data_IF_779950068862
#
_entry.id   IF_779950068862
#
_cell.length_a   1.000
_cell.length_b   1.000
_cell.length_c   1.000
_cell.angle_alpha   90.00
_cell.angle_beta   90.00
_cell.angle_gamma   90.00
#
_symmetry.space_group_name_H-M   'P 1'
#
loop_
_entity.id
_entity.type
_entity.pdbx_description
1 polymer ?
#
# COMPACT_ATOMS: atom_id res chain seq x y z
N UNK A 1 19.95 15.58 20.24
CA UNK A 1 18.45 15.40 20.48
C UNK A 1 18.41 14.25 19.66
N UNK A 2 18.40 13.00 20.97
CA UNK A 2 18.19 11.59 20.30
C UNK A 2 16.46 11.34 19.40
N UNK A 3 16.33 11.15 18.42
CA UNK A 3 14.98 11.04 17.63
C UNK A 3 14.46 9.72 18.49
N UNK A 4 13.72 9.90 19.23
CA UNK A 4 12.66 8.96 19.82
C UNK A 4 12.14 7.87 19.08
N UNK A 5 13.04 7.01 18.27
CA UNK A 5 12.23 6.31 17.14
C UNK A 5 11.94 4.83 17.58
N UNK A 6 10.92 3.92 17.65
CA UNK A 6 10.81 2.37 18.01
C UNK A 6 11.22 2.17 16.96
N UNK A 7 11.93 0.75 17.06
CA UNK A 7 12.16 -0.20 16.48
C UNK A 7 11.37 -1.27 16.63
N UNK A 8 11.36 -1.52 15.18
CA UNK A 8 10.00 -2.57 14.86
C UNK A 8 10.52 -3.85 13.82
N UNK A 9 10.17 -4.37 14.32
CA UNK A 9 10.74 -5.72 13.92
C UNK A 9 9.79 -6.47 12.63
N UNK A 10 9.91 -6.18 11.68
CA UNK A 10 8.57 -7.22 10.81
C UNK A 10 8.94 -8.51 10.04
N UNK A 11 8.23 -9.34 9.96
CA UNK A 11 8.30 -10.81 9.75
C UNK A 11 7.42 -11.35 8.17
N UNK A 12 7.65 -11.66 7.61
CA UNK A 12 6.72 -12.57 6.11
C UNK A 12 7.15 -13.34 6.39
N UNK A 13 6.03 -14.71 6.32
CA UNK A 13 6.68 -15.79 6.04
C UNK A 13 5.39 -16.69 5.62
N UNK A 14 5.31 -17.59 4.69
CA UNK A 14 4.36 -18.63 3.86
C UNK A 14 4.74 -19.62 5.17
N UNK A 15 3.60 -19.82 5.84
CA UNK A 15 4.02 -21.29 6.25
C UNK A 15 3.72 -22.31 6.29
N UNK A 16 2.54 -22.51 5.06
CA UNK A 16 2.23 -23.79 4.00
C UNK A 16 1.52 -24.20 5.26
N UNK A 17 0.86 -24.28 6.22
CA UNK A 17 -0.47 -24.47 7.03
C UNK A 17 0.17 -24.14 8.51
N UNK A 18 -0.74 -24.44 9.07
CA UNK A 18 -0.76 -23.94 10.76
C UNK A 18 -1.54 -24.70 11.51
N UNK A 19 -2.63 -25.85 10.79
CA UNK A 19 -3.94 -26.26 11.32
C UNK A 19 -3.13 -27.54 12.18
N UNK A 20 -2.23 -28.20 12.04
CA UNK A 20 -1.18 -28.93 13.21
C UNK A 20 -0.85 -28.25 14.09
N UNK A 21 -1.13 -28.73 15.65
CA UNK A 21 -0.64 -28.50 16.88
C UNK A 21 0.87 -27.89 16.82
N UNK A 22 1.59 -29.22 16.47
CA UNK A 22 3.31 -29.11 16.59
C UNK A 22 3.97 -28.16 15.88
N UNK A 23 3.37 -27.92 14.39
CA UNK A 23 3.55 -27.36 13.58
C UNK A 23 3.51 -25.91 13.86
N UNK A 24 2.38 -25.58 14.34
CA UNK A 24 1.85 -24.13 14.80
C UNK A 24 3.10 -23.58 16.01
N UNK A 25 3.47 -24.51 16.99
CA UNK A 25 3.70 -23.73 18.00
C UNK A 25 5.07 -23.95 17.83
N UNK A 26 6.11 -24.74 16.54
CA UNK A 26 6.82 -24.30 15.90
C UNK A 26 7.46 -23.12 15.44
N UNK A 27 6.07 -22.58 14.54
CA UNK A 27 6.30 -21.38 14.15
C UNK A 27 6.41 -20.28 15.34
N UNK A 28 5.44 -20.43 16.04
CA UNK A 28 5.11 -19.47 17.25
C UNK A 28 6.57 -19.23 17.94
N UNK A 29 7.38 -20.42 18.31
CA UNK A 29 8.55 -20.37 18.67
C UNK A 29 9.56 -19.42 18.07
N UNK A 30 9.45 -19.96 16.87
CA UNK A 30 10.58 -19.31 15.84
C UNK A 30 10.34 -17.90 15.65
N UNK A 31 9.11 -17.48 15.74
CA UNK A 31 8.71 -16.12 15.41
C UNK A 31 9.19 -15.20 16.53
N UNK A 32 8.73 -15.48 17.95
CA UNK A 32 9.64 -15.15 19.29
C UNK A 32 10.71 -15.05 19.60
N UNK A 33 11.54 -16.43 19.14
CA UNK A 33 12.97 -15.98 19.05
C UNK A 33 13.47 -14.85 18.38
N UNK A 34 13.02 -15.02 17.30
CA UNK A 34 13.23 -13.68 16.36
C UNK A 34 12.68 -12.09 16.83
N UNK A 35 12.38 -12.03 18.25
CA UNK A 35 11.34 -10.70 18.41
C UNK A 35 10.52 -10.26 17.54
N UNK A 36 10.04 -10.46 17.09
CA UNK A 36 8.94 -9.93 15.96
C UNK A 36 8.14 -9.08 16.59
N UNK A 37 7.61 -8.23 15.92
CA UNK A 37 7.04 -7.21 16.07
C UNK A 37 5.55 -6.76 15.37
N UNK A 38 5.94 -7.48 14.34
CA UNK A 38 4.54 -7.08 13.28
C UNK A 38 5.41 -8.79 12.44
N UNK A 39 4.15 -9.38 12.03
CA UNK A 39 4.17 -10.70 11.28
C UNK A 39 3.26 -10.67 10.11
N UNK A 40 3.34 -11.02 8.70
CA UNK A 40 2.73 -11.19 8.04
C UNK A 40 2.86 -13.12 7.79
N UNK A 41 2.18 -13.82 8.12
CA UNK A 41 1.87 -14.61 7.58
C UNK A 41 0.76 -15.33 5.98
N UNK A 42 1.46 -16.21 5.63
CA UNK A 42 0.79 -16.74 4.68
C UNK A 42 0.78 -18.16 4.36
N UNK A 43 -0.76 -18.19 3.47
CA UNK A 43 -1.06 -19.84 3.55
C UNK A 43 -0.89 -20.39 5.57
N UNK A 44 -2.02 -19.78 5.90
CA UNK A 44 -2.28 -20.40 7.59
C UNK A 44 -2.99 -21.37 7.65
N UNK A 45 -4.24 -21.79 6.44
CA UNK A 45 -5.08 -23.06 6.21
C UNK A 45 -5.96 -23.03 7.27
N UNK A 46 -6.02 -21.74 7.68
CA UNK A 46 -6.87 -22.14 8.80
C UNK A 46 -8.32 -21.44 8.39
N UNK A 47 -9.32 -22.01 8.69
CA UNK A 47 -11.20 -21.56 8.23
C UNK A 47 -11.37 -20.60 9.31
N UNK A 48 -12.09 -19.53 9.34
CA UNK A 48 -12.23 -18.62 10.14
C UNK A 48 -12.45 -19.03 11.81
N UNK A 49 -13.36 -19.84 11.64
CA UNK A 49 -13.67 -20.65 13.05
C UNK A 49 -12.76 -21.08 14.18
N UNK A 50 -11.22 -21.04 12.95
CA UNK A 50 -10.37 -21.39 13.74
C UNK A 50 -9.21 -20.22 13.70
N UNK A 51 -9.47 -19.13 13.85
CA UNK A 51 -8.78 -17.77 14.05
C UNK A 51 -7.80 -18.00 15.47
N UNK A 52 -8.34 -18.28 16.33
CA UNK A 52 -8.21 -17.96 17.72
C UNK A 52 -7.15 -18.88 17.76
N UNK A 53 -7.18 -19.81 17.18
CA UNK A 53 -5.97 -20.44 17.56
C UNK A 53 -4.03 -19.59 16.51
N UNK A 54 -4.70 -18.50 16.13
CA UNK A 54 -3.51 -17.55 15.61
C UNK A 54 -2.95 -16.71 17.40
N UNK A 55 -4.03 -16.43 18.53
CA UNK A 55 -3.40 -15.87 19.30
C UNK A 55 -2.71 -16.92 20.27
N UNK A 56 -1.69 -15.77 20.58
CA UNK A 56 -0.35 -16.64 21.78
C UNK A 56 -0.26 -15.28 22.47
N UNK A 57 0.61 -16.27 23.67
CA UNK A 57 0.74 -15.34 24.85
C UNK A 57 1.76 -13.34 24.63
N UNK A 58 2.47 -13.63 23.63
CA UNK A 58 3.01 -12.39 22.74
C UNK A 58 2.70 -11.61 21.61
N UNK A 59 1.00 -11.80 21.13
CA UNK A 59 -0.08 -12.04 20.07
C UNK A 59 -0.71 -10.55 21.06
N UNK A 60 -0.55 -9.46 20.76
CA UNK A 60 -1.99 -8.13 21.48
C UNK A 60 -2.69 -8.57 20.05
N UNK A 61 -2.96 -8.26 19.18
CA UNK A 61 -3.53 -8.12 17.85
C UNK A 61 -3.81 -9.00 17.06
N UNK A 62 -4.86 -9.85 16.15
CA UNK A 62 -5.05 -10.66 14.86
C UNK A 62 -5.75 -9.94 14.20
N UNK A 63 -5.19 -9.95 12.92
CA UNK A 63 -6.18 -9.76 11.93
C UNK A 63 -5.85 -10.99 10.99
N UNK A 64 -7.24 -11.21 10.30
CA UNK A 64 -7.09 -12.83 9.64
C UNK A 64 -7.78 -12.47 8.40
N UNK A 65 -7.84 -12.99 7.33
CA UNK A 65 -8.60 -13.21 6.02
C UNK A 65 -9.77 -13.94 6.27
N UNK A 66 -11.12 -13.69 6.19
CA UNK A 66 -12.32 -14.51 6.30
C UNK A 66 -12.57 -16.01 5.39
N UNK A 67 -11.85 -16.42 4.68
CA UNK A 67 -11.60 -17.53 3.93
C UNK A 67 -12.12 -19.04 4.83
N UNK A 68 -12.90 -19.27 4.49
CA UNK A 68 -13.79 -20.26 5.15
C UNK A 68 -13.22 -21.78 4.81
N UNK A 69 -11.62 -22.12 4.27
CA UNK A 69 -11.07 -22.98 4.06
C UNK A 69 -10.19 -23.89 4.15
N UNK A 70 -9.74 -25.16 4.12
CA UNK A 70 -8.08 -25.41 4.63
C UNK A 70 -7.41 -25.21 3.61
N UNK A 71 -7.18 -24.12 2.95
CA UNK A 71 -6.06 -23.86 1.73
C UNK A 71 -5.83 -22.50 2.12
N UNK A 72 -4.87 -21.71 1.80
CA UNK A 72 -4.40 -20.34 1.20
C UNK A 72 -4.63 -19.60 3.22
N UNK A 73 -5.56 -18.01 3.15
CA UNK A 73 -5.65 -17.32 4.71
C UNK A 73 -4.13 -16.86 4.58
N UNK A 74 -4.60 -15.14 5.22
CA UNK A 74 -3.54 -14.43 5.75
C UNK A 74 -3.75 -13.71 6.77
N UNK A 75 -2.78 -13.78 7.58
CA UNK A 75 -2.90 -13.29 8.66
C UNK A 75 -1.67 -11.86 9.10
N UNK A 76 -2.21 -10.92 10.04
CA UNK A 76 -1.15 -10.21 10.75
C UNK A 76 -1.40 -10.15 11.87
N UNK A 77 -0.45 -10.74 12.78
CA UNK A 77 -0.25 -10.79 13.91
C UNK A 77 0.91 -9.67 14.67
N UNK A 78 0.08 -8.75 15.93
CA UNK A 78 0.85 -7.57 16.28
C UNK A 78 1.09 -8.20 17.92
N UNK A 79 2.67 -7.56 18.10
CA UNK A 79 3.18 -7.99 19.43
C UNK A 79 2.13 -7.18 20.43
N UNK A 80 2.63 -7.50 21.30
CA UNK A 80 2.25 -6.83 22.63
C UNK A 80 3.58 -5.69 22.85
N UNK A 81 4.62 -5.74 22.58
CA UNK A 81 5.45 -4.50 22.65
C UNK A 81 4.93 -3.97 21.63
N UNK A 82 4.57 -3.85 20.15
CA UNK A 82 3.90 -3.05 19.45
C UNK A 82 2.68 -2.08 19.98
N UNK A 83 2.96 -0.73 19.92
CA UNK A 83 1.57 0.06 19.93
C UNK A 83 1.22 0.56 18.49
N UNK A 84 -0.03 -0.25 18.20
CA UNK A 84 -0.63 -0.61 16.78
C UNK A 84 -2.17 0.05 17.50
N UNK A 85 -2.66 0.52 16.86
CA UNK A 85 -3.72 1.20 16.54
C UNK A 85 -4.24 1.16 15.17
N UNK A 86 -5.73 -0.02 15.23
CA UNK A 86 -5.94 -0.29 13.66
C UNK A 86 -6.99 0.75 13.25
N UNK A 87 -7.36 1.16 12.22
CA UNK A 87 -8.18 1.91 12.12
C UNK A 87 -9.28 1.24 10.90
N UNK A 88 -8.68 0.49 9.95
CA UNK A 88 -9.29 0.56 8.73
C UNK A 88 -9.02 -1.69 8.59
N UNK A 89 -9.79 -2.35 8.12
CA UNK A 89 -9.20 -3.68 7.81
C UNK A 89 -10.25 -3.96 6.84
N UNK A 90 -9.00 -4.26 5.76
CA UNK A 90 -10.07 -5.02 4.16
C UNK A 90 -9.40 -6.21 4.00
N UNK A 91 -10.51 -6.72 3.78
CA UNK A 91 -9.84 -8.76 3.82
C UNK A 91 -10.56 -9.34 2.90
N UNK A 92 -9.43 -9.96 2.14
CA UNK A 92 -9.87 -10.35 0.56
C UNK A 92 -10.99 -11.71 0.42
N UNK A 93 -12.05 -11.92 0.12
CA UNK A 93 -12.88 -13.18 0.32
C UNK A 93 -12.23 -13.67 0.06
N UNK A 94 -11.02 -14.25 -0.53
CA UNK A 94 -10.36 -15.21 -0.96
C UNK A 94 -9.53 -15.76 -0.14
N UNK A 95 -8.98 -15.33 0.62
CA UNK A 95 -7.86 -15.57 1.57
C UNK A 95 -6.52 -15.14 1.09
N UNK A 96 -6.78 -14.36 0.29
CA UNK A 96 -5.03 -13.93 -0.22
C UNK A 96 -4.33 -12.70 -0.40
N UNK A 97 -5.14 -11.22 0.55
CA UNK A 97 -4.80 -10.68 0.95
C UNK A 97 -5.52 -10.02 2.50
N UNK A 98 -4.60 -9.42 2.99
CA UNK A 98 -5.12 -8.02 4.31
C UNK A 98 -4.53 -7.47 4.09
N UNK A 99 -5.48 -5.98 4.36
CA UNK A 99 -5.16 -4.47 4.51
C UNK A 99 -5.28 -4.02 5.59
N UNK A 100 -4.39 -3.46 6.33
CA UNK A 100 -4.74 -3.07 8.06
C UNK A 100 -4.22 -1.80 7.93
N UNK A 101 -4.86 -0.78 8.26
CA UNK A 101 -4.67 0.90 8.15
C UNK A 101 -4.57 0.72 9.52
N UNK A 102 -3.51 1.47 10.48
CA UNK A 102 -3.22 2.40 11.36
C UNK A 102 -2.66 2.77 11.72
N UNK A 103 -2.03 2.99 13.03
CA UNK A 103 -1.20 4.22 13.05
C UNK A 103 0.15 3.22 14.42
N UNK A 104 1.36 3.20 14.11
CA UNK A 104 2.30 2.97 15.01
C UNK A 104 3.08 4.49 15.72
N UNK A 105 2.94 4.63 16.80
CA UNK A 105 3.75 5.64 17.02
C UNK A 105 3.48 6.94 16.78
N UNK A 106 1.92 7.35 16.56
CA UNK A 106 1.63 8.91 15.76
C UNK A 106 1.56 8.56 14.22
N UNK A 107 2.60 7.69 13.95
CA UNK A 107 2.75 7.67 12.32
C UNK A 107 1.86 6.76 11.79
N UNK A 108 0.89 7.16 10.86
CA UNK A 108 0.40 6.39 9.99
C UNK A 108 0.67 5.25 8.98
N UNK A 109 0.18 4.40 8.84
CA UNK A 109 0.85 2.98 8.17
C UNK A 109 -0.17 2.14 7.63
N UNK A 110 -0.04 2.06 6.43
CA UNK A 110 -0.91 0.89 5.74
C UNK A 110 0.03 -0.57 5.96
N UNK A 111 -0.26 -1.44 6.68
CA UNK A 111 -0.24 -3.00 6.43
C UNK A 111 -0.65 -3.88 5.21
N UNK A 112 0.12 -4.15 4.62
CA UNK A 112 -0.80 -5.35 3.47
C UNK A 112 0.00 -6.61 3.23
N UNK A 113 -0.67 -7.66 4.29
CA UNK A 113 -0.17 -8.52 4.14
C UNK A 113 -0.46 -9.73 2.12
N UNK A 114 -0.11 -10.11 1.65
CA UNK A 114 -0.34 -10.77 0.44
C UNK A 114 0.40 -12.32 0.26
N UNK A 115 -0.39 -12.91 0.15
CA UNK A 115 -0.40 -14.53 -0.63
C UNK A 115 -0.62 -14.51 -2.27
N UNK A 116 -0.43 -14.00 -3.13
CA UNK A 116 -0.28 -14.06 -4.94
C UNK A 116 -0.95 -15.44 -5.01
N UNK A 117 -2.08 -15.63 -6.35
CA UNK A 117 -1.71 -16.97 -6.82
C UNK A 117 -0.35 -17.06 -7.51
N UNK A 118 -0.39 -18.64 -7.75
CA UNK A 118 0.91 -19.30 -8.44
C UNK A 118 0.98 -19.28 -9.62
N UNK A 119 0.21 -18.65 -10.65
CA UNK A 119 -0.06 -19.05 -12.15
C UNK A 119 -0.51 -16.82 -12.09
N UNK A 120 -0.02 -16.74 -13.39
CA UNK A 120 -0.21 -15.22 -13.92
C UNK A 120 -1.09 -14.79 -13.94
N UNK A 121 -1.49 -13.72 -12.84
CA UNK A 121 -3.29 -13.58 -12.75
C UNK A 121 -3.09 -11.70 -12.44
N UNK A 122 -2.76 -11.30 -13.46
CA UNK A 122 -2.38 -9.75 -13.72
C UNK A 122 -4.31 -8.82 -13.02
N UNK A 123 -5.25 -9.62 -12.98
CA UNK A 123 -6.52 -9.24 -12.58
C UNK A 123 -6.64 -9.21 -10.78
N UNK A 124 -5.87 -10.44 -10.69
CA UNK A 124 -5.60 -10.09 -9.20
C UNK A 124 -5.15 -9.13 -8.32
N UNK A 125 -3.62 -8.85 -9.21
CA UNK A 125 -2.87 -7.47 -8.86
C UNK A 125 -3.67 -6.37 -8.71
N UNK A 126 -4.25 -6.06 -9.71
CA UNK A 126 -4.98 -4.69 -9.91
C UNK A 126 -5.71 -5.21 -9.28
N UNK A 127 -6.57 -5.87 -8.80
CA UNK A 127 -7.52 -5.70 -7.89
C UNK A 127 -7.29 -5.54 -6.56
N UNK A 128 -6.57 -6.15 -6.17
CA UNK A 128 -5.56 -6.16 -4.74
C UNK A 128 -4.65 -4.56 -4.51
N UNK A 129 -4.21 -4.10 -5.48
CA UNK A 129 -3.75 -2.68 -5.93
C UNK A 129 -4.96 -1.54 -5.62
N UNK A 130 -5.89 -1.65 -6.15
CA UNK A 130 -6.91 -0.88 -6.28
C UNK A 130 -7.74 -0.89 -4.68
N UNK A 131 -7.68 -1.86 -4.03
CA UNK A 131 -8.10 -1.83 -3.22
C UNK A 131 -7.40 -1.39 -2.04
N UNK A 132 -6.07 -0.81 -2.08
CA UNK A 132 -5.22 -0.57 -0.91
C UNK A 132 -5.45 1.24 -0.93
N UNK A 133 -6.07 1.43 0.47
CA UNK A 133 -6.37 2.84 0.55
C UNK A 133 -5.47 3.99 0.68
N UNK A 134 -5.91 5.28 0.79
CA UNK A 134 -5.12 6.20 1.37
C UNK A 134 -3.56 6.72 1.22
N UNK A 135 -2.96 6.11 0.17
CA UNK A 135 -1.34 5.94 -0.22
C UNK A 135 -0.94 7.30 0.09
N UNK A 136 -1.78 8.01 -0.40
CA UNK A 136 -1.22 9.56 -0.04
C UNK A 136 -0.94 10.54 1.46
N UNK A 137 -1.47 9.29 2.57
CA UNK A 137 -1.77 9.69 3.39
C UNK A 137 -0.65 9.06 4.60
N UNK A 138 -0.94 7.67 4.33
CA UNK A 138 -0.32 6.48 5.21
C UNK A 138 1.08 6.26 4.60
N UNK A 139 2.32 5.55 5.21
CA UNK A 139 3.34 5.18 4.39
C UNK A 139 3.21 3.68 4.67
N UNK A 140 2.83 3.12 3.08
CA UNK A 140 2.76 1.81 3.21
C UNK A 140 4.14 0.72 3.15
N UNK A 141 3.69 -0.28 4.18
CA UNK A 141 4.81 -1.75 3.98
C UNK A 141 3.67 -2.97 3.74
N UNK A 142 3.95 -3.42 2.46
CA UNK A 142 3.59 -4.34 1.74
C UNK A 142 4.48 -5.65 1.87
N UNK A 143 4.33 -6.35 2.02
CA UNK A 143 4.61 -7.82 2.23
C UNK A 143 3.97 -9.47 1.65
N UNK A 144 4.82 -10.46 1.58
CA UNK A 144 3.93 -11.94 1.80
C UNK A 144 5.09 -12.44 0.34
N UNK A 145 4.36 -13.17 0.04
CA UNK A 145 4.55 -14.47 -0.92
C UNK A 145 3.78 -13.82 -2.20
N UNK A 146 4.77 -13.10 -2.67
CA UNK A 146 3.97 -12.59 -4.19
C UNK A 146 3.46 -13.49 -5.74
N UNK A 147 4.58 -14.99 -5.45
CA UNK A 147 4.44 -15.64 -6.58
C UNK A 147 5.05 -15.24 -7.48
N UNK A 148 5.75 -14.30 -7.64
CA UNK A 148 6.46 -14.20 -9.47
C UNK A 148 7.36 -13.08 -8.62
N UNK A 149 8.67 -13.35 -9.27
CA UNK A 149 9.74 -12.93 -9.79
C UNK A 149 10.22 -11.69 -10.42
N UNK A 150 10.56 -10.50 -9.53
CA UNK A 150 10.94 -9.39 -10.38
C UNK A 150 12.33 -9.26 -11.62
N UNK A 151 13.41 -9.56 -10.67
CA UNK A 151 14.07 -10.07 -11.54
C UNK A 151 14.82 -11.14 -11.83
N UNK A 152 13.83 -12.15 -12.97
CA UNK A 152 14.74 -13.43 -13.14
C UNK A 152 15.86 -14.05 -13.18
N UNK A 153 16.90 -13.14 -13.64
CA UNK A 153 18.24 -13.60 -13.62
C UNK A 153 18.95 -13.28 -11.99
N UNK A 154 18.96 -12.73 -11.24
CA UNK A 154 19.02 -12.57 -10.09
C UNK A 154 18.16 -13.23 -9.05
N UNK A 155 17.04 -13.38 -9.09
CA UNK A 155 16.06 -14.16 -7.76
C UNK A 155 15.79 -15.41 -8.86
N UNK A 156 16.41 -16.12 -9.60
CA UNK A 156 16.05 -17.43 -9.72
C UNK A 156 17.62 -17.68 -9.90
N UNK A 157 17.36 -19.72 -9.33
CA UNK A 157 19.23 -20.40 -9.42
C UNK A 157 19.72 -20.43 -10.72
N UNK A 158 18.60 -20.88 -11.21
CA UNK A 158 18.33 -21.62 -12.76
C UNK A 158 17.73 -21.00 -13.93
N UNK A 159 17.68 -19.74 -14.27
CA UNK A 159 16.49 -19.38 -14.83
C UNK A 159 16.53 -19.50 -16.65
N UNK A 160 16.02 -20.90 -16.58
CA UNK A 160 15.64 -21.01 -17.82
C UNK A 160 14.72 -20.38 -18.97
N UNK A 161 13.60 -19.08 -18.07
CA UNK A 161 12.93 -17.95 -18.77
C UNK A 161 13.29 -17.16 -18.24
N UNK A 162 13.38 -15.79 -19.27
CA UNK A 162 13.92 -14.55 -19.02
C UNK A 162 12.61 -13.52 -18.68
N UNK A 163 11.99 -14.00 -19.24
CA UNK A 163 10.19 -13.05 -19.55
C UNK A 163 9.84 -12.90 -17.80
N UNK A 164 9.25 -11.44 -17.45
CA UNK A 164 8.95 -10.97 -16.72
C UNK A 164 7.18 -11.46 -16.38
N UNK A 165 6.63 -12.14 -15.72
CA UNK A 165 5.50 -12.11 -16.00
C UNK A 165 4.46 -11.12 -15.58
N UNK A 166 2.79 -11.53 -16.50
CA UNK A 166 2.45 -10.38 -15.86
C UNK A 166 2.20 -9.38 -14.48
N UNK A 167 1.68 -10.21 -13.36
CA UNK A 167 1.90 -10.20 -12.42
C UNK A 167 3.39 -9.03 -11.79
N UNK A 168 4.00 -9.48 -12.04
CA UNK A 168 5.80 -8.99 -11.87
C UNK A 168 5.62 -7.40 -12.51
N UNK A 169 5.53 -7.73 -13.65
CA UNK A 169 5.26 -6.12 -14.15
C UNK A 169 4.13 -5.30 -13.71
N UNK A 170 3.04 -5.61 -13.02
CA UNK A 170 1.94 -4.77 -12.79
C UNK A 170 2.57 -4.19 -11.01
N UNK A 171 3.33 -5.23 -10.55
CA UNK A 171 3.93 -4.95 -9.30
C UNK A 171 4.88 -4.33 -9.21
N UNK A 172 6.18 -4.41 -10.02
CA UNK A 172 7.15 -3.11 -10.50
C UNK A 172 6.28 -1.98 -10.98
N UNK A 173 5.54 -1.79 -11.66
CA UNK A 173 4.63 -0.56 -11.95
C UNK A 173 3.94 0.39 -11.19
N UNK A 174 3.25 -0.22 -10.58
CA UNK A 174 2.79 0.51 -8.97
C UNK A 174 3.67 0.37 -7.57
N UNK A 175 4.78 -0.03 -7.88
CA UNK A 175 5.99 0.54 -6.92
C UNK A 175 6.88 1.85 -7.48
N UNK A 176 6.62 1.76 -8.77
CA UNK A 176 7.20 2.94 -9.50
C UNK A 176 6.75 4.37 -9.54
N UNK A 177 5.40 3.71 -9.56
CA UNK A 177 4.34 4.78 -9.48
C UNK A 177 3.60 5.74 -8.14
N UNK A 178 3.80 4.47 -7.22
CA UNK A 178 3.87 5.01 -5.69
C UNK A 178 4.97 5.39 -4.97
N UNK A 179 6.05 5.31 -5.49
CA UNK A 179 7.04 5.40 -5.01
C UNK A 179 7.72 4.29 -3.72
N UNK A 180 7.24 3.32 -4.34
CA UNK A 180 7.87 2.22 -3.12
C UNK A 180 9.20 1.36 -3.53
N UNK A 181 9.97 1.00 -2.72
CA UNK A 181 11.18 0.02 -2.98
C UNK A 181 11.16 -1.16 -2.44
N UNK A 182 11.59 -2.16 -3.00
CA UNK A 182 12.40 -3.20 -2.22
C UNK A 182 13.56 -2.71 -1.91
N UNK A 183 13.30 -3.19 -0.24
CA UNK A 183 14.72 -2.60 0.66
C UNK A 183 15.81 -3.51 0.58
N UNK A 184 15.63 -4.79 0.42
CA UNK A 184 16.48 -6.06 0.30
C UNK A 184 16.96 -6.13 -1.12
N UNK A 185 16.79 -5.52 -2.13
CA UNK A 185 16.91 -5.28 -3.40
C UNK A 185 18.14 -4.16 -3.24
N UNK A 186 17.25 -3.01 -3.18
CA UNK A 186 18.30 -1.72 -2.79
C UNK A 186 19.95 -1.83 -1.98
N UNK A 187 19.53 -2.54 -1.04
CA UNK A 187 21.16 -2.99 -0.54
C UNK A 187 21.85 -4.20 -1.27
N UNK A 188 21.59 -4.73 -1.71
CA UNK A 188 21.74 -5.83 -2.51
C UNK A 188 21.63 -6.01 -3.53
N UNK A 189 22.11 -5.27 -4.76
CA UNK A 189 21.87 -4.94 -5.92
C UNK A 189 22.17 -5.93 -6.90
N UNK A 190 23.45 -6.56 -6.70
CA UNK A 190 23.62 -7.89 -7.27
C UNK A 190 23.57 -9.30 -6.76
N UNK A 191 23.60 -9.17 -5.42
CA UNK A 191 23.41 -10.46 -4.58
C UNK A 191 22.53 -11.71 -5.18
N UNK A 192 22.65 -12.88 -5.27
CA UNK A 192 21.36 -13.81 -5.00
C UNK A 192 21.66 -14.04 -3.97
N UNK A 193 19.96 -14.35 -3.59
CA UNK A 193 19.49 -14.50 -2.49
C UNK A 193 18.38 -14.92 -2.90
N UNK A 194 17.68 -16.51 -2.08
CA UNK A 194 16.24 -17.32 -2.40
C UNK A 194 15.26 -16.65 -1.23
N UNK A 195 14.23 -17.29 -1.23
CA UNK A 195 12.87 -17.08 -0.39
C UNK A 195 12.22 -18.78 -0.24
N UNK A 196 12.18 -19.22 -1.25
CA UNK A 196 11.60 -20.37 -1.65
C UNK A 196 12.54 -21.75 -2.12
N UNK A 197 12.14 -22.88 -1.62
CA UNK A 197 13.30 -23.71 -2.94
C UNK A 197 11.94 -24.83 -3.04
N UNK A 198 12.01 -24.80 -4.59
CA UNK A 198 11.14 -25.99 -5.21
C UNK A 198 11.85 -27.50 -5.35
N UNK A 199 10.99 -28.29 -4.35
CA UNK A 199 11.76 -29.60 -4.62
C UNK A 199 11.38 -30.75 -6.15
N UNK A 200 10.41 -30.27 -6.52
CA UNK A 200 9.98 -30.34 -7.74
C UNK A 200 11.06 -30.36 -8.60
N UNK A 201 11.72 -28.79 -8.82
CA UNK A 201 12.40 -28.53 -10.03
C UNK A 201 13.74 -28.54 -9.41
N UNK A 202 13.67 -28.79 -8.34
CA UNK A 202 15.52 -28.75 -7.73
C UNK A 202 16.51 -27.49 -7.93
N UNK A 203 15.02 -25.77 -7.51
CA UNK A 203 15.76 -24.65 -8.07
C UNK A 203 14.69 -23.83 -7.02
N UNK A 204 15.49 -22.75 -6.99
CA UNK A 204 15.46 -21.53 -6.06
C UNK A 204 14.91 -20.41 -6.66
N UNK A 205 13.96 -19.66 -5.61
CA UNK A 205 13.35 -18.75 -6.41
C UNK A 205 13.16 -17.34 -5.28
N UNK A 206 13.59 -16.62 -5.49
CA UNK A 206 13.29 -15.08 -4.53
C UNK A 206 11.59 -14.76 -5.26
N UNK A 207 10.95 -14.89 -4.27
CA UNK A 207 9.02 -14.67 -4.52
C UNK A 207 8.57 -13.89 -3.66
N UNK A 208 8.96 -13.75 -2.00
CA UNK A 208 8.50 -13.45 -0.72
C UNK A 208 9.56 -12.36 -0.60
N UNK A 209 8.73 -11.06 -0.68
CA UNK A 209 9.00 -9.99 -0.56
C UNK A 209 8.43 -8.60 0.71
N UNK A 210 9.32 -7.38 0.77
CA UNK A 210 8.34 -6.16 1.38
C UNK A 210 9.02 -5.64 0.34
N UNK A 211 7.73 -4.82 -0.09
CA UNK A 211 8.08 -3.45 -0.78
C UNK A 211 6.72 -2.10 0.33
N UNK A 212 8.42 -1.31 0.58
CA UNK A 212 8.08 0.07 1.44
C UNK A 212 7.93 1.30 0.92
N UNK A 213 7.34 1.96 1.20
CA UNK A 213 7.09 3.59 0.66
C UNK A 213 8.78 4.06 0.71
N UNK A 214 9.21 4.65 0.08
CA UNK A 214 10.58 5.06 -0.06
C UNK A 214 10.88 5.75 0.83
N UNK A 215 9.92 6.65 2.24
CA UNK A 215 10.35 7.15 2.84
C UNK A 215 10.64 6.47 4.09
N UNK A 216 10.27 5.68 4.01
CA UNK A 216 10.75 4.43 4.89
C UNK A 216 11.90 3.91 4.71
N UNK A 217 12.75 3.58 3.06
CA UNK A 217 13.93 3.16 3.03
C UNK A 217 15.00 3.30 3.69
N UNK A 218 14.96 4.88 4.37
CA UNK A 218 16.55 5.27 5.25
C UNK A 218 16.44 5.28 6.60
N UNK A 219 15.70 4.94 6.71
CA UNK A 219 14.72 4.02 8.15
C UNK A 219 14.99 2.93 8.29
N UNK A 220 15.18 1.98 7.81
CA UNK A 220 15.45 0.54 7.36
C UNK A 220 17.03 0.05 7.76
N UNK A 221 17.04 -0.45 9.17
CA UNK A 221 18.23 -0.63 9.86
C UNK A 221 18.97 -2.24 8.95
N UNK A 222 18.04 -3.21 9.22
CA UNK A 222 18.23 -4.02 8.38
C UNK A 222 17.09 -5.12 8.06
N UNK A 223 17.83 -6.09 6.68
CA UNK A 223 16.41 -6.94 5.83
C UNK A 223 17.26 -7.92 5.35
N UNK A 224 16.74 -9.19 5.42
CA UNK A 224 17.51 -10.13 5.40
C UNK A 224 16.83 -11.70 5.64
N UNK A 225 16.43 -12.83 4.23
CA UNK A 225 15.95 -14.13 4.48
C UNK A 225 17.22 -15.22 5.81
N UNK A 226 16.08 -15.21 6.04
CA UNK A 226 16.83 -16.38 7.03
C UNK A 226 16.89 -17.77 6.31
N UNK A 227 17.38 -18.87 7.59
CA UNK A 227 16.94 -20.23 6.67
C UNK A 227 15.64 -20.79 6.50
N UNK A 228 15.32 -21.35 5.58
CA UNK A 228 14.19 -22.16 5.34
C UNK A 228 14.04 -23.47 6.41
N UNK A 229 13.32 -23.44 7.27
CA UNK A 229 13.15 -24.65 8.18
C UNK A 229 12.07 -25.53 8.64
N UNK A 230 11.08 -24.40 8.71
CA UNK A 230 9.36 -25.38 8.83
C UNK A 230 8.51 -25.48 7.91
N UNK A 231 9.21 -24.61 6.97
CA UNK A 231 8.01 -24.52 5.79
C UNK A 231 9.10 -24.81 4.57
N UNK A 232 8.72 -24.84 3.32
CA UNK A 232 9.44 -24.82 2.05
C UNK A 232 9.82 -23.10 2.05
N UNK A 233 9.35 -22.19 2.55
CA UNK A 233 9.82 -20.57 2.47
C UNK A 233 10.55 -20.03 3.74
N UNK A 234 11.56 -19.35 3.59
CA UNK A 234 12.53 -18.39 3.95
C UNK A 234 11.43 -17.35 4.92
N UNK A 235 11.52 -17.03 5.86
CA UNK A 235 10.94 -16.02 6.96
C UNK A 235 11.92 -14.76 6.11
N UNK A 236 11.44 -13.49 5.77
CA UNK A 236 11.63 -12.62 5.48
C UNK A 236 11.68 -11.55 6.75
N UNK A 237 13.15 -11.02 7.13
CA UNK A 237 12.71 -10.53 8.38
C UNK A 237 13.17 -8.64 8.13
N UNK A 238 12.59 -7.79 8.40
CA UNK A 238 12.80 -6.68 7.68
C UNK A 238 12.76 -5.53 9.41
N UNK A 239 13.85 -5.26 9.60
CA UNK A 239 13.61 -4.15 10.93
C UNK A 239 14.25 -2.86 10.72
N UNK A 240 12.93 -2.26 10.92
CA UNK A 240 12.81 -0.39 10.40
C UNK A 240 12.46 0.24 11.66
N UNK A 241 13.19 1.37 11.96
CA UNK A 241 13.09 2.35 12.99
C UNK A 241 11.94 3.47 12.22
N UNK A 242 10.79 3.03 13.00
CA UNK A 242 9.51 4.59 13.00
C UNK A 242 9.96 5.23 13.92
N UNK A 243 10.19 6.50 13.26
CA UNK A 243 10.23 7.94 14.04
C UNK A 243 9.05 8.51 14.28
N UNK A 244 8.63 9.45 14.59
CA UNK A 244 7.64 10.50 14.97
C UNK A 244 7.91 11.64 13.73
N UNK A 245 9.06 10.99 12.80
CA UNK A 245 9.91 12.30 12.17
C UNK A 245 8.66 12.73 11.04
N UNK A 246 8.71 14.07 10.92
CA UNK A 246 8.13 15.26 9.87
C UNK A 246 8.09 14.34 8.85
N UNK A 247 7.44 13.55 8.24
CA UNK A 247 7.52 13.54 6.65
C UNK A 247 8.65 14.12 5.70
N UNK A 248 9.47 13.71 5.66
CA UNK A 248 10.66 13.89 4.40
C UNK A 248 9.58 13.57 2.98
N UNK A 249 9.24 14.70 2.89
CA UNK A 249 8.09 15.45 1.71
C UNK A 249 8.76 14.11 0.49
N UNK A 250 7.16 13.09 0.15
CA UNK A 250 7.25 12.31 -0.92
C UNK A 250 7.61 13.60 -2.31
N UNK A 251 7.95 13.26 -3.22
CA UNK A 251 8.35 14.33 -4.62
C UNK A 251 7.65 14.34 -5.18
N UNK A 252 6.77 15.45 -4.97
CA UNK A 252 5.24 15.67 -5.47
C UNK A 252 5.55 15.69 -6.98
N UNK A 253 4.40 15.48 -7.26
CA UNK A 253 4.09 14.70 -8.67
C UNK A 253 2.68 15.60 -9.02
N UNK A 254 2.67 16.06 -10.36
CA UNK A 254 1.50 16.61 -11.14
C UNK A 254 0.11 15.87 -10.97
N UNK A 255 -0.67 16.06 -10.98
CA UNK A 255 -2.24 15.49 -11.08
C UNK A 255 -2.09 16.16 -12.33
N UNK A 256 -2.29 15.14 -13.55
CA UNK A 256 -2.53 15.18 -15.13
C UNK A 256 -4.31 15.45 -15.17
N UNK A 257 -4.66 14.86 -14.23
CA UNK A 257 -6.36 15.16 -14.45
C UNK A 257 -6.66 16.33 -14.47
N UNK A 258 -6.07 17.50 -13.98
CA UNK A 258 -6.35 18.39 -13.31
C UNK A 258 -6.25 19.46 -15.19
N UNK A 259 -5.46 18.79 -15.97
CA UNK A 259 -5.46 19.34 -17.22
C UNK A 259 -7.18 19.28 -18.20
N UNK A 260 -7.84 18.15 -17.57
CA UNK A 260 -9.68 18.13 -18.07
C UNK A 260 -10.39 19.05 -17.12
N UNK A 261 -9.95 19.92 -16.40
CA UNK A 261 -10.71 20.78 -15.74
C UNK A 261 -10.40 22.43 -16.50
N UNK A 262 -11.59 22.50 -17.15
CA UNK A 262 -11.52 24.44 -17.72
C UNK A 262 -10.53 24.96 -16.57
N UNK A 263 -11.31 25.37 -15.74
CA UNK A 263 -11.18 26.37 -14.94
C UNK A 263 -9.48 26.03 -14.34
N UNK A 264 -9.30 24.80 -14.26
CA UNK A 264 -7.52 24.69 -13.66
C UNK A 264 -7.09 25.02 -15.35
N UNK A 265 -6.95 24.67 -16.48
CA UNK A 265 -6.12 25.31 -17.46
C UNK A 265 -6.07 26.41 -17.85
N UNK A 266 -7.72 27.22 -17.38
CA UNK A 266 -7.59 29.02 -17.37
C UNK A 266 -6.95 29.71 -16.48
N UNK A 267 -6.57 29.03 -14.91
CA UNK A 267 -6.31 29.79 -14.34
C UNK A 267 -4.44 29.52 -14.44
N UNK A 268 -4.24 28.10 -14.63
CA UNK A 268 -2.70 27.96 -15.71
C UNK A 268 -2.60 28.81 -16.52
N UNK A 269 -2.69 28.92 -17.26
CA UNK A 269 -2.65 29.94 -18.59
C UNK A 269 -2.76 31.09 -18.13
N UNK A 270 -3.22 31.84 -17.31
CA UNK A 270 -3.48 33.26 -16.59
C UNK A 270 -1.79 33.47 -15.92
N UNK A 271 -1.91 32.20 -14.95
CA UNK A 271 -0.78 32.20 -13.99
C UNK A 271 0.87 32.55 -14.84
N UNK A 272 0.46 31.24 -15.83
CA UNK A 272 1.67 31.54 -17.21
C UNK A 272 1.97 32.57 -17.79
N UNK A 273 0.76 33.52 -18.05
CA UNK A 273 0.80 35.03 -18.93
C UNK A 273 1.51 35.97 -17.69
N UNK A 274 0.78 35.84 -16.61
CA UNK A 274 1.42 36.77 -15.50
C UNK A 274 2.91 36.79 -15.44
N UNK A 275 3.27 35.10 -15.17
CA UNK A 275 4.84 35.08 -14.74
C UNK A 275 5.12 35.54 -15.94
N UNK A 276 4.88 35.47 -16.96
CA UNK A 276 6.23 36.02 -18.30
C UNK A 276 6.07 37.47 -18.44
N UNK A 277 4.96 38.12 -17.97
CA UNK A 277 4.79 39.53 -18.68
C UNK A 277 5.60 40.67 -17.16
N UNK A 278 6.09 39.48 -15.86
CA UNK A 278 6.88 39.92 -15.07
C UNK A 278 8.40 39.53 -15.01
N UNK A 279 8.59 38.48 -15.84
CA UNK A 279 10.12 37.66 -15.47
C UNK A 279 10.67 37.53 -16.68
N UNK A 280 9.89 38.10 -17.88
CA UNK A 280 10.84 38.33 -19.14
C UNK A 280 11.71 39.79 -19.55
N UNK A 281 12.55 39.39 -18.84
CA UNK A 281 13.54 40.75 -19.48
C UNK A 281 14.87 40.61 -20.64
N UNK A 282 15.78 41.48 -20.79
CA UNK A 282 16.60 40.71 -21.45
C UNK A 282 17.81 40.75 -20.72
N UNK A 283 17.81 41.17 -19.48
CA UNK A 283 18.86 40.14 -18.82
C UNK A 283 18.75 39.00 -17.92
N UNK A 284 17.52 37.97 -18.56
CA UNK A 284 17.24 36.80 -17.98
C UNK A 284 17.22 35.84 -18.99
N UNK A 285 17.96 34.79 -18.89
CA UNK A 285 18.41 33.69 -19.59
C UNK A 285 17.21 32.68 -19.81
N UNK A 286 16.79 32.43 -20.90
CA UNK A 286 15.59 31.46 -21.27
C UNK A 286 16.15 30.26 -20.48
N UNK A 287 17.39 29.67 -20.25
CA UNK A 287 17.31 28.82 -19.27
C UNK A 287 16.34 28.92 -17.59
N UNK A 288 16.90 29.95 -16.79
CA UNK A 288 16.97 30.50 -15.57
C UNK A 288 15.27 30.89 -15.67
N UNK A 289 14.59 31.34 -17.02
CA UNK A 289 13.51 31.95 -16.62
C UNK A 289 12.75 30.32 -16.75
N UNK A 290 12.93 29.13 -17.81
CA UNK A 290 12.22 28.20 -17.76
C UNK A 290 12.17 27.44 -16.08
N UNK A 291 13.55 27.13 -15.72
CA UNK A 291 13.47 26.77 -14.22
C UNK A 291 12.54 27.36 -13.18
N UNK A 292 12.72 28.39 -13.44
CA UNK A 292 11.84 29.41 -12.64
C UNK A 292 10.21 29.51 -12.43
N UNK A 293 10.03 29.26 -13.65
CA UNK A 293 8.38 29.03 -14.46
C UNK A 293 8.20 27.78 -13.71
N UNK A 294 8.27 27.19 -13.50
CA UNK A 294 8.38 25.01 -13.38
C UNK A 294 8.62 25.51 -11.89
N UNK A 295 9.23 25.89 -11.33
CA UNK A 295 9.22 26.33 -9.85
C UNK A 295 7.55 27.04 -9.11
N UNK A 296 7.91 27.98 -9.75
CA UNK A 296 6.30 28.66 -9.64
C UNK A 296 5.05 28.09 -9.67
N UNK A 297 4.72 27.99 -11.35
CA UNK A 297 4.00 26.73 -11.26
C UNK A 297 3.50 25.85 -10.61
N UNK A 298 5.02 25.41 -10.04
CA UNK A 298 4.62 23.91 -8.86
C UNK A 298 3.82 24.29 -7.29
N UNK A 299 4.43 25.71 -7.21
CA UNK A 299 3.30 26.24 -6.01
C UNK A 299 2.11 26.35 -6.36
N UNK A 300 1.59 27.28 -7.47
CA UNK A 300 0.40 27.74 -7.97
C UNK A 300 0.18 26.65 -7.82
N UNK A 301 -0.12 25.07 -8.62
CA UNK A 301 -0.58 24.28 -8.82
C UNK A 301 -1.07 23.67 -7.39
N UNK A 302 0.23 22.99 -6.46
CA UNK A 302 -0.03 22.84 -5.17
C UNK A 302 -0.97 23.63 -4.33
N UNK A 303 -1.22 25.20 -3.96
CA UNK A 303 -1.73 26.10 -3.66
C UNK A 303 -3.69 26.00 -4.31
N UNK A 304 -3.67 25.66 -5.92
CA UNK A 304 -4.73 25.36 -6.30
C UNK A 304 -5.16 24.32 -5.89
N UNK A 305 -4.43 23.04 -5.88
CA UNK A 305 -5.08 21.45 -5.27
C UNK A 305 -5.81 21.80 -4.01
N UNK A 306 -5.01 21.97 -2.83
CA UNK A 306 -5.27 22.00 -1.67
C UNK A 306 -6.72 22.88 -1.74
N UNK A 307 -6.51 23.89 -1.94
CA UNK A 307 -7.89 25.12 -2.13
C UNK A 307 -9.35 23.94 -3.07
N UNK A 308 -9.34 23.77 -3.91
CA UNK A 308 -9.81 22.29 -4.50
C UNK A 308 -10.52 21.65 -3.63
N UNK A 309 -9.57 20.56 -3.10
CA UNK A 309 -9.88 19.49 -1.96
C UNK A 309 -10.26 19.69 -1.03
N UNK A 310 -9.44 21.04 -0.11
CA UNK A 310 -10.42 21.92 0.92
C UNK A 310 -11.69 21.87 0.77
N UNK A 311 -12.47 22.53 -0.06
CA UNK A 311 -14.08 23.03 -0.92
C UNK A 311 -14.48 21.91 -1.18
N UNK A 312 -14.07 20.60 -1.81
CA UNK A 312 -14.67 19.22 -2.28
C UNK A 312 -15.05 18.62 -0.75
N UNK A 313 -14.09 18.33 0.15
CA UNK A 313 -14.26 17.37 1.33
C UNK A 313 -15.57 18.53 2.46
N UNK A 314 -15.47 19.69 2.48
CA UNK A 314 -16.72 20.59 3.13
C UNK A 314 -17.80 20.02 2.39
N UNK A 315 -17.88 20.36 1.00
CA UNK A 315 -19.19 19.94 0.55
C UNK A 315 -19.78 18.63 0.62
N UNK A 316 -18.57 17.34 0.71
CA UNK A 316 -18.97 16.29 1.05
C UNK A 316 -19.36 15.70 2.48
N UNK A 317 -19.09 16.58 3.54
CA UNK A 317 -19.08 16.53 4.52
C UNK A 317 -20.50 17.20 5.33
N UNK A 318 -21.27 18.37 4.11
CA UNK A 318 -22.25 18.87 4.03
C UNK A 318 -23.43 17.73 3.43
N UNK A 319 -22.52 16.99 2.16
CA UNK A 319 -23.98 16.51 1.77
C UNK A 319 -24.36 14.98 2.44
N UNK A 320 -22.97 14.49 3.04
CA UNK A 320 -22.99 13.13 4.16
C UNK A 320 -24.22 14.06 5.63
N UNK A 321 -23.96 14.96 5.93
CA UNK A 321 -25.01 15.58 6.78
C UNK A 321 -26.60 15.52 6.31
N UNK A 322 -26.99 15.86 5.19
CA UNK A 322 -28.06 16.27 4.02
C UNK A 322 -28.40 14.51 4.15
N UNK A 323 -27.84 13.70 3.95
CA UNK A 323 -28.48 12.45 3.43
C UNK A 323 -28.74 11.59 4.61
N UNK A 324 -27.94 11.50 5.50
CA UNK A 324 -27.93 11.28 7.27
C UNK A 324 -29.58 11.47 7.80
N UNK A 325 -29.87 12.81 7.04
CA UNK A 325 -31.03 13.75 7.98
C UNK A 325 -32.48 13.64 6.84
N UNK A 326 -31.95 13.31 5.52
CA UNK A 326 -32.95 12.63 4.45
C UNK A 326 -33.34 11.59 4.90
N UNK A 327 -32.52 10.26 5.24
CA UNK A 327 -32.64 8.72 5.46
C UNK A 327 -33.72 9.17 7.23
N UNK A 328 -33.42 9.85 7.84
CA UNK A 328 -34.11 10.01 8.97
C UNK A 328 -35.71 9.99 8.77
N UNK A 329 -35.46 11.25 8.19
CA UNK A 329 -37.03 11.81 7.64
C UNK A 329 -37.59 11.06 7.07
N UNK A 330 -37.27 10.02 5.88
CA UNK A 330 -37.87 8.88 5.20
C UNK A 330 -38.54 7.98 5.87
N UNK A 331 -37.78 7.76 6.84
CA UNK A 331 -37.66 6.33 7.97
C UNK A 331 -38.85 6.83 8.47
N UNK A 332 -39.00 8.15 8.92
CA UNK A 332 -40.45 8.42 9.49
C UNK A 332 -41.82 8.36 9.31
N UNK A 333 -41.33 8.87 7.88
CA UNK A 333 -42.65 9.67 6.71
C UNK A 333 -42.27 9.43 5.17
N UNK A 334 -42.27 8.38 4.83
CA UNK A 334 -41.94 7.88 3.66
C UNK A 334 -42.75 8.58 2.71
N UNK A 335 -41.80 9.58 1.84
CA UNK A 335 -42.64 10.62 0.37
C UNK A 335 -41.53 10.08 -0.45
N UNK A 336 -42.42 10.02 -1.80
CA UNK A 336 -41.81 9.89 -3.21
C UNK A 336 -40.44 11.61 -3.49
N UNK A 337 -41.16 12.61 -2.85
CA UNK A 337 -40.56 13.90 -2.44
C UNK A 337 -39.09 13.95 -1.41
N UNK A 338 -38.85 13.09 -0.88
CA UNK A 338 -38.08 12.70 -0.15
C UNK A 338 -36.79 12.17 -0.90
N UNK A 339 -37.52 11.15 -1.41
CA UNK A 339 -36.67 9.97 -2.14
C UNK A 339 -35.79 10.74 -3.15
N UNK A 340 -36.86 11.90 -3.94
CA UNK A 340 -36.09 12.40 -4.82
C UNK A 340 -34.74 13.23 -4.52
N UNK A 341 -35.04 13.99 -3.30
CA UNK A 341 -33.79 14.84 -2.74
C UNK A 341 -32.67 13.77 -2.31
N UNK A 342 -33.19 12.56 -1.43
CA UNK A 342 -31.95 11.76 -1.10
C UNK A 342 -30.96 11.22 -2.13
N UNK A 343 -31.91 10.76 -3.47
CA UNK A 343 -31.07 10.19 -4.92
C UNK A 343 -30.08 11.45 -5.33
N UNK A 344 -30.83 12.66 -5.48
CA UNK A 344 -30.06 13.79 -5.82
C UNK A 344 -28.68 14.06 -4.93
N UNK A 345 -29.03 13.81 -3.89
CA UNK A 345 -28.19 14.46 -2.89
C UNK A 345 -26.60 13.13 -3.15
N UNK A 346 -27.07 12.18 -3.33
CA UNK A 346 -26.60 10.92 -3.24
C UNK A 346 -25.67 10.92 -4.72
N UNK A 347 -26.60 11.27 -5.90
CA UNK A 347 -25.60 11.56 -7.05
C UNK A 347 -24.85 12.44 -6.95
N UNK A 348 -24.82 13.60 -6.59
CA UNK A 348 -23.83 14.44 -6.12
C UNK A 348 -22.85 14.47 -5.69
N UNK A 349 -22.94 13.46 -4.55
CA UNK A 349 -21.92 12.73 -3.75
C UNK A 349 -20.91 12.06 -4.71
N UNK A 350 -21.64 11.09 -5.44
CA UNK A 350 -21.08 10.12 -6.19
C UNK A 350 -20.43 10.58 -7.13
N UNK A 351 -20.56 12.19 -7.84
CA UNK A 351 -19.79 12.31 -8.72
C UNK A 351 -18.62 13.26 -7.98
N UNK A 352 -18.69 13.80 -7.16
CA UNK A 352 -17.41 14.51 -6.07
C UNK A 352 -16.60 13.24 -5.83
N UNK A 353 -17.13 12.06 -5.59
CA UNK A 353 -16.03 10.69 -5.01
C UNK A 353 -15.66 10.40 -6.54
N UNK A 354 -16.53 10.66 -6.95
CA UNK A 354 -15.84 9.45 -8.64
C UNK A 354 -14.76 10.52 -9.56
N UNK A 355 -15.24 11.85 -9.29
CA UNK A 355 -13.81 12.93 -9.54
C UNK A 355 -12.64 11.96 -9.22
N UNK A 356 -12.50 12.17 -7.60
CA UNK A 356 -11.07 11.77 -6.90
C UNK A 356 -10.78 10.24 -7.41
N UNK A 357 -11.82 9.81 -7.50
CA UNK A 357 -11.43 7.93 -8.49
C UNK A 357 -11.14 7.84 -9.42
N UNK A 358 -11.61 8.76 -10.18
CA UNK A 358 -11.07 8.57 -11.88
C UNK A 358 -9.82 9.16 -12.03
N UNK A 359 -9.05 9.87 -10.84
CA UNK A 359 -7.77 10.82 -11.15
C UNK A 359 -6.67 9.57 -10.28
N UNK A 360 -7.14 8.52 -9.75
CA UNK A 360 -6.38 7.13 -9.33
C UNK A 360 -6.82 6.38 -10.65
N UNK A 361 -7.42 6.23 -11.44
CA UNK A 361 -7.49 5.46 -12.61
C UNK A 361 -6.90 5.95 -13.86
N UNK A 362 -6.96 6.89 -14.23
CA UNK A 362 -6.67 8.40 -15.43
C UNK A 362 -4.84 8.72 -15.64
N UNK A 363 -3.89 8.07 -14.37
CA UNK A 363 -2.41 7.99 -14.20
C UNK A 363 -2.24 6.62 -14.59
N UNK A 364 -3.64 5.74 -14.70
CA UNK A 364 -2.95 4.51 -15.49
C UNK A 364 -2.97 4.12 -16.81
N UNK A 365 -3.78 5.25 -17.72
CA UNK A 365 -4.69 5.44 -18.99
C UNK A 365 -3.01 6.14 -19.81
N UNK A 366 -2.48 6.87 -19.79
CA UNK A 366 -1.77 7.96 -20.73
C UNK A 366 -0.15 7.29 -20.69
N UNK A 367 -0.12 5.92 -20.56
CA UNK A 367 0.89 5.32 -21.10
C UNK A 367 0.50 3.92 -21.99
N UNK A 368 0.14 3.92 -22.72
CA UNK A 368 -0.46 3.31 -24.05
C UNK A 368 0.97 4.06 -25.31
#
# INVERSE_FOLDING_TARGET
METLGTHLRFISWNVRGMGNPVKRSRVFAHLKRQTSDVVFLQETHLRTKDQHRLYCPWVSQVFHSNFNSKSRGVAILISKRCQFSATNIIADRDGRYLIVAGTVMQTKVLLVNVYAPNFDDVEFVNKLLSNIPCLSTHLLILGGDLNCVFNPTLDRSNPLNLTQSAMSRSFIDFMEQNGLVDPWRSRNPSTKKFSFFSPVHHSFSRIDYFLIDSALNSCVNSIDYLGIVISDHSPLLLDIQISTAKRNTSLWRFNSLLLAEREFCNFISNTVNDFLAFNQTESVSYSLLWETLKCYLRGQIISYSAFTNKNNNARINKLTSVIRNLDHLYALNPSPELLKQRIDSQAEFDRITTKEFSFITSSTVLRN
#
